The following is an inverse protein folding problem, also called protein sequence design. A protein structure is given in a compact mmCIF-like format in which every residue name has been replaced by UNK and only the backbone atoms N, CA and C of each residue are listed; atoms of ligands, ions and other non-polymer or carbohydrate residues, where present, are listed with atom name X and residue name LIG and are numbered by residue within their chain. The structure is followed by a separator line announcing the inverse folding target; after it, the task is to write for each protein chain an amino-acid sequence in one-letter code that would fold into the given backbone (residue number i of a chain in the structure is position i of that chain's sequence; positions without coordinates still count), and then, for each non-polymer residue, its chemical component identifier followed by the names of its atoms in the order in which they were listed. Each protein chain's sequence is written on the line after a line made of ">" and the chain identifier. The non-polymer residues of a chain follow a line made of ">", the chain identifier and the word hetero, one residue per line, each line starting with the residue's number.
data_IF_002372767674
#
_entry.id   IF_002372767674
#
_cell.length_a   1.000
_cell.length_b   1.000
_cell.length_c   1.000
_cell.angle_alpha   90.00
_cell.angle_beta   90.00
_cell.angle_gamma   90.00
#
_symmetry.space_group_name_H-M   'P 1'
#
loop_
_entity.id
_entity.type
_entity.pdbx_description
1 polymer ?
#
# COMPACT_ATOMS: atom_id res chain seq x y z
N UNK A 1 2.85 -4.97 18.22
CA UNK A 1 2.51 -4.79 16.53
C UNK A 1 1.82 -3.89 16.29
N UNK A 2 2.34 -3.36 14.72
CA UNK A 2 1.98 -2.33 14.44
C UNK A 2 0.83 -3.00 13.07
N UNK A 3 -0.27 -2.20 13.08
CA UNK A 3 -0.83 -1.98 11.38
C UNK A 3 -0.52 -0.84 10.91
N UNK A 4 -0.11 -0.85 9.43
CA UNK A 4 0.61 1.00 8.34
C UNK A 4 -1.10 0.49 7.94
N UNK A 5 -1.25 1.73 7.74
CA UNK A 5 -2.38 2.64 6.60
C UNK A 5 -1.49 3.46 5.67
N UNK A 6 -1.25 3.31 4.50
CA UNK A 6 -0.86 4.17 3.31
C UNK A 6 -2.11 4.59 2.61
N UNK A 7 -2.36 6.20 2.56
CA UNK A 7 -3.13 6.42 1.79
C UNK A 7 -2.42 6.87 0.70
N UNK A 8 -2.93 6.28 -0.61
CA UNK A 8 -2.42 6.68 -1.78
C UNK A 8 -3.55 6.86 -2.86
N UNK A 9 -2.48 8.35 -3.36
CA UNK A 9 -3.55 8.45 -4.72
C UNK A 9 -2.37 8.77 -5.54
N UNK A 10 -2.21 8.50 -6.61
CA UNK A 10 -1.61 8.56 -8.14
C UNK A 10 -0.01 8.59 -7.40
N UNK A 11 0.62 7.49 -6.39
CA UNK A 11 1.47 8.09 -5.55
C UNK A 11 2.58 6.54 -6.09
N UNK A 12 2.84 5.97 -7.03
CA UNK A 12 3.67 4.86 -7.60
C UNK A 12 4.96 5.37 -7.25
N UNK A 13 5.76 6.13 -7.29
CA UNK A 13 7.13 6.51 -7.39
C UNK A 13 7.27 6.42 -5.91
N UNK A 14 6.56 6.67 -4.91
CA UNK A 14 6.53 7.03 -3.50
C UNK A 14 6.36 5.88 -2.85
N UNK A 15 5.40 5.08 -3.11
CA UNK A 15 5.35 3.67 -2.91
C UNK A 15 6.50 2.98 -3.22
N UNK A 16 7.45 2.86 -4.29
CA UNK A 16 8.28 1.99 -4.38
C UNK A 16 9.14 2.61 -3.88
N UNK A 17 9.81 3.40 -2.84
CA UNK A 17 10.48 4.03 -2.05
C UNK A 17 10.33 3.81 -0.73
N UNK A 18 9.11 3.57 -0.88
CA UNK A 18 8.25 3.47 1.10
C UNK A 18 8.32 1.99 0.88
N UNK A 19 7.76 1.29 0.67
CA UNK A 19 7.90 -0.17 0.72
C UNK A 19 8.96 -1.42 1.01
N UNK A 20 10.01 -0.95 0.50
CA UNK A 20 11.41 -1.44 1.18
C UNK A 20 11.71 -1.07 2.23
N UNK A 21 11.18 -0.02 2.57
CA UNK A 21 11.95 0.47 3.78
C UNK A 21 11.16 0.19 5.15
N UNK A 22 9.65 -0.57 4.66
CA UNK A 22 9.05 -1.22 5.75
C UNK A 22 9.33 -3.03 5.82
N UNK A 23 10.43 -3.16 5.11
CA UNK A 23 10.61 -4.76 5.27
C UNK A 23 11.46 -5.03 6.38
N UNK A 24 12.44 -4.63 6.71
CA UNK A 24 13.16 -4.68 8.28
C UNK A 24 12.60 -4.53 9.22
N UNK A 25 11.54 -3.75 9.74
CA UNK A 25 10.42 -3.81 10.74
C UNK A 25 9.39 -4.80 9.91
N UNK A 26 8.48 -5.53 9.23
CA UNK A 26 8.38 -6.57 9.01
C UNK A 26 8.96 -8.06 9.68
N UNK A 27 10.29 -7.79 9.32
CA UNK A 27 11.18 -9.06 9.46
C UNK A 27 11.17 -8.80 11.04
N UNK A 28 11.14 -7.21 11.75
CA UNK A 28 11.62 -8.01 13.16
C UNK A 28 10.41 -8.05 14.05
N UNK A 29 9.33 -8.40 13.04
CA UNK A 29 8.16 -8.67 13.83
C UNK A 29 7.02 -7.27 14.20
N UNK A 30 7.68 -5.86 14.23
CA UNK A 30 7.07 -5.03 14.54
C UNK A 30 5.72 -4.66 13.37
N UNK A 31 6.28 -4.53 12.49
CA UNK A 31 5.08 -4.50 11.20
C UNK A 31 3.76 -5.82 11.31
N UNK A 32 2.67 -6.09 11.26
CA UNK A 32 2.34 -6.98 11.16
C UNK A 32 1.69 -7.49 9.99
N UNK A 33 1.25 -6.01 9.23
CA UNK A 33 -0.12 -5.92 8.31
C UNK A 33 0.36 -4.46 7.84
N UNK A 34 0.26 -4.12 6.40
CA UNK A 34 0.46 -2.87 5.52
C UNK A 34 -0.53 -3.07 4.47
N UNK A 35 -1.38 -1.56 4.81
CA UNK A 35 -2.45 -1.49 3.86
C UNK A 35 -2.66 -0.24 3.23
N UNK A 36 -2.91 -0.32 1.76
CA UNK A 36 -3.27 1.09 0.71
C UNK A 36 -4.50 1.20 0.78
N UNK A 37 -4.73 2.16 1.56
CA UNK A 37 -6.01 3.44 0.90
C UNK A 37 -6.04 3.92 -0.12
N UNK A 38 -6.90 3.73 -1.33
CA UNK A 38 -6.49 3.76 -2.62
C UNK A 38 -8.39 4.72 -2.70
N UNK A 39 -8.19 5.88 -3.47
CA UNK A 39 -9.02 6.53 -3.63
C UNK A 39 -9.48 6.70 -5.32
N UNK A 40 -9.08 5.74 -6.11
CA UNK A 40 -9.38 5.81 -7.62
C UNK A 40 -7.90 6.21 -8.39
N UNK A 41 -6.63 5.93 -7.95
CA UNK A 41 -5.58 6.25 -8.85
C UNK A 41 -5.58 5.47 -10.55
N UNK A 42 -4.98 6.32 -10.95
CA UNK A 42 -5.10 5.77 -12.56
C UNK A 42 -4.15 5.13 -13.04
N UNK A 43 -2.94 5.85 -12.39
CA UNK A 43 -1.29 5.31 -12.27
C UNK A 43 -1.26 3.94 -11.44
N UNK A 44 0.15 3.25 -12.03
CA UNK A 44 0.01 2.10 -11.34
C UNK A 44 0.44 1.61 -10.08
N UNK A 45 -0.08 2.62 -9.15
CA UNK A 45 0.13 2.43 -7.93
C UNK A 45 -0.63 1.31 -7.56
N UNK A 46 -1.80 0.65 -7.66
CA UNK A 46 -2.36 -0.63 -7.40
C UNK A 46 -1.17 -1.95 -7.71
N UNK A 47 -0.49 -1.50 -8.73
CA UNK A 47 -0.22 -2.90 -9.82
C UNK A 47 1.29 -2.95 -8.48
N UNK A 48 2.42 -1.83 -8.14
CA UNK A 48 2.48 -1.83 -7.45
C UNK A 48 2.91 -2.09 -5.70
N UNK A 49 1.47 -1.57 -5.45
CA UNK A 49 1.00 -2.77 -3.73
C UNK A 49 0.60 -4.11 -3.76
N UNK A 50 -0.08 -4.80 -5.29
CA UNK A 50 -0.52 -5.91 -5.35
C UNK A 50 1.51 -6.69 -5.82
N UNK A 51 2.15 -5.98 -6.43
CA UNK A 51 3.30 -6.80 -6.19
C UNK A 51 4.13 -7.07 -5.15
N UNK A 52 4.20 -5.87 -4.11
CA UNK A 52 4.47 -5.94 -3.00
C UNK A 52 3.84 -6.64 -1.39
N UNK A 53 2.73 -7.54 -2.27
CA UNK A 53 1.50 -7.87 -0.91
C UNK A 53 1.11 -6.98 -0.18
N UNK A 54 0.92 -5.70 -0.59
CA UNK A 54 0.01 -4.71 0.34
C UNK A 54 -1.27 -5.25 -0.74
N UNK A 55 -2.04 -4.96 0.97
CA UNK A 55 -3.89 -5.36 0.87
C UNK A 55 -4.06 -4.02 0.38
N UNK A 56 -5.16 -3.73 -0.59
CA UNK A 56 -5.70 -2.29 -0.90
C UNK A 56 -6.99 -1.98 -0.64
N UNK A 57 -7.49 -1.58 0.04
CA UNK A 57 -8.67 -0.84 0.00
C UNK A 57 -9.02 0.14 -0.52
N UNK A 58 -10.08 -0.39 -1.22
CA UNK A 58 -10.64 1.41 -2.35
C UNK A 58 -12.08 1.54 -1.41
N UNK A 59 -12.61 2.99 -1.70
CA UNK A 59 -14.05 3.31 -1.49
C UNK A 59 -14.42 2.37 -2.89
N UNK A 60 -15.69 1.87 -2.07
CA UNK A 60 -16.52 0.78 -2.56
C UNK A 60 -17.09 1.13 -3.51
N UNK A 61 -17.34 2.11 -4.14
CA UNK A 61 -18.57 2.96 -5.15
C UNK A 61 -17.91 2.17 -6.28
N UNK A 62 -19.30 1.19 -6.62
CA UNK A 62 -19.11 0.05 -7.93
C UNK A 62 -18.56 1.72 -8.93
N UNK A 63 -17.13 1.10 -9.86
CA UNK A 63 -17.48 2.26 -10.71
C UNK A 63 -18.44 2.73 -11.83
N UNK A 64 -19.25 3.68 -11.82
CA UNK A 64 -20.46 3.78 -12.79
C UNK A 64 -19.97 3.39 -14.38
#
# INVERSE_FOLDING_TARGET
>A
MLSVIIPTFNSSTHLQDLLPVLVPAAVDGLVREVMAADEGSTDPTLMICDDAGVEVVTDGSPRP
#
